data_IF_660103940863
#
_entry.id   IF_660103940863
#
_cell.length_a   1.000
_cell.length_b   1.000
_cell.length_c   1.000
_cell.angle_alpha   90.00
_cell.angle_beta   90.00
_cell.angle_gamma   90.00
#
_symmetry.space_group_name_H-M   'P 1'
#
loop_
_entity.id
_entity.type
_entity.pdbx_description
1 polymer ?
#
# COMPACT_ATOMS: atom_id res chain seq x y z
N UNK A 1 28.01 -29.55 -4.92
CA UNK A 1 27.40 -28.18 -5.83
C UNK A 1 28.21 -27.01 -5.61
N UNK A 2 28.59 -26.31 -6.78
CA UNK A 2 28.97 -25.12 -6.23
C UNK A 2 28.31 -24.05 -5.81
N UNK A 3 28.97 -23.17 -4.79
CA UNK A 3 28.16 -22.59 -3.79
C UNK A 3 27.74 -21.35 -4.89
N UNK A 4 26.16 -20.63 -4.53
CA UNK A 4 25.35 -19.99 -5.32
C UNK A 4 26.41 -18.58 -5.27
N UNK A 5 26.12 -18.23 -7.15
CA UNK A 5 27.45 -17.11 -7.11
C UNK A 5 26.30 -15.66 -6.05
N UNK A 6 27.42 -14.85 -5.87
CA UNK A 6 26.76 -14.11 -4.91
C UNK A 6 25.90 -13.04 -5.91
N UNK A 7 26.09 -12.93 -7.32
CA UNK A 7 24.56 -12.41 -8.07
C UNK A 7 23.45 -12.72 -7.62
N UNK A 8 23.10 -14.06 -7.87
CA UNK A 8 21.78 -14.78 -7.35
C UNK A 8 21.48 -14.51 -5.96
N UNK A 9 22.05 -14.59 -5.00
CA UNK A 9 21.71 -14.15 -3.79
C UNK A 9 21.63 -12.41 -3.37
N UNK A 10 22.14 -11.49 -4.17
CA UNK A 10 21.92 -10.31 -4.17
C UNK A 10 20.01 -10.01 -4.83
N UNK A 11 20.11 -10.42 -5.96
CA UNK A 11 18.37 -10.38 -6.53
C UNK A 11 17.24 -10.93 -6.02
N UNK A 12 17.71 -12.15 -5.40
CA UNK A 12 16.70 -12.48 -3.98
C UNK A 12 16.14 -11.84 -2.93
N UNK A 13 17.04 -11.19 -2.45
CA UNK A 13 16.89 -10.23 -1.02
C UNK A 13 16.33 -8.94 -1.59
N UNK A 14 16.83 -8.30 -2.79
CA UNK A 14 16.19 -7.25 -3.48
C UNK A 14 14.82 -7.50 -3.87
N UNK A 15 14.30 -8.56 -4.20
CA UNK A 15 13.10 -8.97 -5.19
C UNK A 15 11.97 -9.27 -3.36
N UNK A 16 12.42 -9.51 -2.54
CA UNK A 16 11.55 -9.59 -1.12
C UNK A 16 11.59 -8.11 -0.58
N UNK A 17 12.67 -7.60 -0.48
CA UNK A 17 12.74 -6.06 -0.13
C UNK A 17 11.44 -5.30 -0.93
N UNK A 18 11.31 -5.45 -2.27
CA UNK A 18 10.71 -4.52 -2.90
C UNK A 18 9.08 -4.77 -3.02
N UNK A 19 8.90 -6.41 -2.83
CA UNK A 19 7.53 -7.06 -2.37
C UNK A 19 7.16 -5.91 -0.85
N UNK A 20 8.22 -6.27 -0.12
CA UNK A 20 7.27 -6.23 1.41
C UNK A 20 7.22 -4.21 1.21
N UNK A 21 8.17 -3.36 0.20
CA UNK A 21 8.01 -2.16 0.40
C UNK A 21 6.39 -1.68 -0.46
N UNK A 22 6.33 -2.40 -1.24
CA UNK A 22 4.82 -2.13 -2.34
C UNK A 22 3.41 -2.55 -1.30
N UNK A 23 3.68 -3.74 -0.88
CA UNK A 23 2.98 -4.15 0.56
C UNK A 23 2.71 -3.10 1.68
N UNK A 24 4.04 -2.59 2.38
CA UNK A 24 4.23 -1.63 3.22
C UNK A 24 3.19 -0.32 2.63
N UNK A 25 3.44 -0.10 1.45
CA UNK A 25 2.94 1.16 0.86
C UNK A 25 1.51 0.74 1.28
N UNK A 26 1.14 0.11 0.66
CA UNK A 26 -0.68 -0.29 0.56
C UNK A 26 -1.37 -0.70 1.87
N UNK A 27 -0.99 -1.99 2.50
CA UNK A 27 -1.16 -1.79 3.59
C UNK A 27 -1.20 -1.02 4.91
N UNK A 28 0.33 -0.58 4.90
CA UNK A 28 0.42 0.51 5.70
C UNK A 28 -0.17 1.82 5.72
N UNK A 29 -0.52 1.92 4.53
CA UNK A 29 -1.23 3.62 4.20
C UNK A 29 -3.12 3.08 4.75
N UNK A 30 -3.38 2.06 4.28
CA UNK A 30 -5.03 1.79 4.72
C UNK A 30 -5.02 1.39 6.41
N UNK A 31 -3.97 1.10 6.92
CA UNK A 31 -4.15 0.94 8.33
C UNK A 31 -3.72 2.66 9.29
N UNK A 32 -2.86 3.22 8.44
CA UNK A 32 -2.55 4.42 9.14
C UNK A 32 -3.34 5.40 8.82
N UNK A 33 -4.21 5.47 7.52
CA UNK A 33 -5.16 6.19 7.43
C UNK A 33 -6.69 6.13 8.06
N UNK A 34 -6.72 4.57 8.55
CA UNK A 34 -7.64 4.47 9.16
C UNK A 34 -7.61 5.04 10.53
N UNK A 35 -5.99 4.77 11.09
CA UNK A 35 -6.14 5.75 12.33
C UNK A 35 -6.21 7.32 12.80
N UNK A 36 -5.42 7.77 10.88
CA UNK A 36 -5.15 9.36 10.78
C UNK A 36 -6.52 9.90 10.05
N UNK A 37 -7.69 9.28 9.61
CA UNK A 37 -9.00 9.76 9.21
C UNK A 37 -9.66 10.75 10.34
N UNK A 38 -10.15 10.46 11.16
CA UNK A 38 -10.59 10.55 12.26
C UNK A 38 -9.99 11.49 13.28
N UNK A 39 -8.62 12.01 13.30
CA UNK A 39 -8.09 13.38 13.43
C UNK A 39 -7.99 14.26 12.62
N UNK A 40 -7.86 14.02 11.43
CA UNK A 40 -7.77 14.98 10.32
C UNK A 40 -9.39 15.81 10.22
N UNK A 41 -10.29 14.86 10.59
CA UNK A 41 -11.67 15.25 10.07
C UNK A 41 -11.86 16.75 11.45
N UNK A 42 -11.30 16.02 12.74
CA UNK A 42 -11.84 16.67 14.18
C UNK A 42 -10.51 17.98 13.84
N UNK A 43 -9.47 17.79 13.17
CA UNK A 43 -9.02 18.91 13.53
C UNK A 43 -9.24 20.11 12.46
N UNK A 44 -9.02 19.84 11.14
CA UNK A 44 -9.85 20.59 9.93
C UNK A 44 -11.43 20.85 9.70
N UNK A 45 -12.43 20.09 9.87
CA UNK A 45 -13.18 20.21 10.11
C UNK A 45 -14.49 19.82 11.21
N UNK A 46 -13.91 21.18 12.22
CA UNK A 46 -14.34 20.61 13.70
C UNK A 46 -15.97 20.88 13.45
N UNK A 47 -16.60 21.13 12.96
CA UNK A 47 -18.09 21.62 12.90
C UNK A 47 -18.92 20.17 12.23
N UNK A 48 -18.42 19.32 11.65
CA UNK A 48 -18.64 17.86 11.40
C UNK A 48 -18.40 17.06 12.86
N UNK A 49 -19.41 16.20 12.68
CA UNK A 49 -19.83 15.22 13.27
C UNK A 49 -19.02 13.75 13.15
N UNK A 50 -18.07 13.71 13.44
CA UNK A 50 -16.57 12.43 13.34
C UNK A 50 -17.30 11.38 13.40
N UNK A 51 -18.06 11.17 14.82
CA UNK A 51 -18.57 9.75 14.80
C UNK A 51 -19.32 9.01 13.60
N UNK A 52 -19.81 10.23 12.95
CA UNK A 52 -21.13 9.35 12.14
C UNK A 52 -20.08 8.50 10.50
N UNK A 53 -19.04 9.78 9.98
CA UNK A 53 -17.83 9.45 9.11
C UNK A 53 -17.22 8.52 9.10
N UNK A 54 -16.61 8.17 10.46
CA UNK A 54 -14.98 8.05 10.67
C UNK A 54 -15.13 6.67 10.37
N UNK A 55 -16.09 5.51 9.74
CA UNK A 55 -16.12 4.28 10.23
C UNK A 55 -16.33 3.60 8.72
N UNK A 56 -16.79 4.77 7.73
CA UNK A 56 -16.94 4.58 6.65
C UNK A 56 -15.79 4.30 5.96
N UNK A 57 -14.68 4.77 5.81
CA UNK A 57 -13.69 4.77 5.77
C UNK A 57 -12.84 3.69 5.24
N UNK A 58 -12.31 2.91 6.61
CA UNK A 58 -11.81 1.28 6.91
C UNK A 58 -12.79 0.73 6.37
N UNK A 59 -14.37 0.69 6.59
CA UNK A 59 -15.33 -0.06 5.53
C UNK A 59 -15.37 -0.28 4.17
N UNK A 60 -15.21 0.92 3.66
CA UNK A 60 -14.84 1.01 2.26
C UNK A 60 -13.64 0.13 1.38
N UNK A 61 -12.83 0.34 2.28
CA UNK A 61 -10.80 -0.32 1.93
C UNK A 61 -10.93 -1.86 2.15
N UNK A 62 -11.93 -1.97 3.42
CA UNK A 62 -12.09 -3.54 3.66
C UNK A 62 -13.25 -4.54 2.71
N UNK A 63 -14.01 -3.63 2.36
CA UNK A 63 -15.15 -4.46 1.28
C UNK A 63 -14.16 -3.85 -0.32
N UNK A 64 -13.12 -2.98 -0.76
CA UNK A 64 -12.71 -3.13 -1.61
C UNK A 64 -11.60 -3.95 -1.92
N UNK A 65 -10.85 -4.56 -1.06
CA UNK A 65 -10.22 -5.77 -0.42
C UNK A 65 -11.04 -6.68 -1.36
N UNK A 66 -12.00 -6.82 -0.39
CA UNK A 66 -12.38 -8.69 -0.47
C UNK A 66 -13.16 -8.56 -2.11
N UNK A 67 -13.53 -7.29 -2.56
CA UNK A 67 -14.54 -7.23 -4.09
C UNK A 67 -13.55 -7.21 -5.08
N UNK A 68 -12.09 -7.21 -4.82
CA UNK A 68 -11.48 -6.60 -6.46
C UNK A 68 -10.15 -7.53 -6.18
N UNK A 69 -9.78 -8.79 -5.57
CA UNK A 69 -9.42 -9.80 -5.42
C UNK A 69 -8.78 -10.34 -6.82
N UNK A 70 -10.40 -10.37 -7.95
CA UNK A 70 -9.97 -10.98 -9.17
C UNK A 70 -9.40 -10.09 -9.62
N UNK A 71 -9.32 -8.80 -9.77
CA UNK A 71 -9.00 -7.87 -10.76
C UNK A 71 -7.54 -8.32 -10.87
N UNK A 72 -6.73 -8.23 -10.26
CA UNK A 72 -5.34 -8.67 -9.64
C UNK A 72 -5.33 -10.27 -10.49
N UNK A 73 -6.18 -11.11 -10.76
CA UNK A 73 -5.94 -12.56 -11.12
C UNK A 73 -6.14 -12.32 -12.67
N UNK A 74 -6.78 -11.07 -13.28
CA UNK A 74 -6.83 -11.04 -14.53
C UNK A 74 -5.72 -10.23 -15.22
N UNK A 75 -5.65 -9.35 -14.43
CA UNK A 75 -4.45 -8.22 -15.25
C UNK A 75 -3.27 -8.09 -14.90
N UNK A 76 -2.87 -9.40 -13.78
CA UNK A 76 -1.52 -9.40 -13.28
C UNK A 76 -1.47 -8.09 -12.07
N UNK A 77 -1.09 -9.03 -10.76
CA UNK A 77 -0.90 -8.22 -9.52
C UNK A 77 0.07 -7.04 -9.59
N UNK A 78 1.44 -7.03 -10.11
CA UNK A 78 2.31 -5.86 -10.58
C UNK A 78 1.88 -4.59 -11.61
N UNK A 79 1.07 -4.98 -12.40
CA UNK A 79 0.12 -3.74 -13.16
C UNK A 79 -0.61 -2.88 -12.19
N UNK A 80 -1.58 -4.00 -11.81
CA UNK A 80 -2.61 -3.35 -10.22
C UNK A 80 -2.17 -2.24 -9.68
N UNK A 81 -0.87 -2.92 -8.90
CA UNK A 81 -0.55 -1.86 -8.31
C UNK A 81 0.30 -0.72 -8.38
N UNK A 82 0.87 -1.12 -9.88
CA UNK A 82 1.32 0.23 -9.98
C UNK A 82 0.47 1.41 -10.71
N UNK A 83 -0.79 0.99 -11.36
CA UNK A 83 -2.07 1.83 -11.09
C UNK A 83 -2.73 2.42 -10.15
N UNK A 84 -2.55 1.67 -9.15
CA UNK A 84 -2.89 2.21 -8.13
C UNK A 84 -2.65 2.79 -7.30
N UNK A 85 -0.65 3.10 -7.26
CA UNK A 85 0.09 3.85 -6.73
C UNK A 85 -0.61 5.08 -7.65
N UNK A 86 -0.28 5.36 -8.69
CA UNK A 86 -0.69 6.82 -9.57
C UNK A 86 -1.89 6.82 -8.77
N UNK A 87 -3.38 6.03 -9.22
CA UNK A 87 -4.45 7.06 -8.70
C UNK A 87 -4.20 7.29 -7.13
N UNK A 88 -3.44 6.65 -6.42
CA UNK A 88 -3.07 7.32 -4.75
C UNK A 88 -3.10 8.59 -4.63
N UNK A 89 -1.61 8.79 -5.63
CA UNK A 89 -0.85 10.11 -5.63
C UNK A 89 -2.26 11.36 -6.31
N UNK A 90 -2.95 10.69 -7.14
CA UNK A 90 -3.87 12.00 -7.56
C UNK A 90 -5.02 12.31 -6.62
N UNK A 91 -5.13 10.94 -5.51
CA UNK A 91 -6.21 11.28 -4.92
C UNK A 91 -5.61 11.96 -3.15
N UNK A 92 -4.73 12.18 -3.25
CA UNK A 92 -3.63 12.26 -2.12
C UNK A 92 -3.64 14.33 -2.65
N UNK A 93 -3.55 14.54 -4.16
CA UNK A 93 -3.81 15.69 -4.36
C UNK A 93 -4.60 16.00 -4.45
N UNK A 94 -5.94 15.23 -4.75
CA UNK A 94 -7.31 16.28 -4.48
C UNK A 94 -7.37 16.37 -3.17
N UNK A 95 -7.42 15.42 -1.84
CA UNK A 95 -7.42 15.94 -0.25
C UNK A 95 -6.74 17.27 -0.39
N UNK A 96 -5.23 17.64 -0.86
CA UNK A 96 -4.69 18.56 -0.52
C UNK A 96 -5.43 19.83 -1.43
N UNK A 97 -6.44 19.69 -2.32
CA UNK A 97 -6.85 20.57 -2.85
C UNK A 97 -8.42 21.26 -2.13
N UNK A 98 -8.98 20.45 -1.08
CA UNK A 98 -10.28 20.43 -0.98
C UNK A 98 -9.87 20.70 1.04
N UNK A 99 -8.49 20.81 1.42
CA UNK A 99 -8.38 20.96 2.71
C UNK A 99 -8.67 22.42 3.17
N UNK A 100 -9.09 23.55 3.64
CA UNK A 100 -8.76 24.59 4.35
C UNK A 100 -7.47 25.28 4.15
N UNK A 101 -7.68 26.20 3.76
CA UNK A 101 -6.54 27.18 3.29
C UNK A 101 -6.85 28.55 3.30
N UNK A 102 -5.51 29.25 2.54
CA UNK A 102 -5.67 30.89 3.41
C UNK A 102 -6.77 31.36 1.96
N UNK A 103 -6.64 30.91 0.79
CA UNK A 103 -7.83 30.97 0.12
C UNK A 103 -8.77 30.74 0.53
N UNK A 104 -9.36 29.23 0.67
CA UNK A 104 -10.67 28.98 1.53
C UNK A 104 -10.40 28.76 2.58
N UNK A 105 -10.73 29.55 3.86
CA UNK A 105 -10.73 28.96 4.87
C UNK A 105 -11.50 27.76 5.47
N UNK A 106 -12.46 27.52 4.81
CA UNK A 106 -13.53 26.58 5.39
C UNK A 106 -13.24 25.45 4.54
N UNK A 107 -12.30 25.36 3.65
CA UNK A 107 -12.31 23.93 2.64
C UNK A 107 -13.59 23.29 2.06
N UNK A 108 -13.29 22.42 1.85
CA UNK A 108 -14.58 21.69 1.09
C UNK A 108 -14.87 20.38 2.07
N UNK A 109 -15.78 20.08 3.02
CA UNK A 109 -15.72 18.79 3.70
C UNK A 109 -16.24 17.27 2.54
N UNK A 110 -16.61 17.49 2.08
CA UNK A 110 -17.41 16.52 0.28
C UNK A 110 -16.73 16.55 -0.15
N UNK A 111 -15.80 17.54 -0.55
CA UNK A 111 -14.23 17.39 -1.63
C UNK A 111 -13.13 16.57 -1.06
N UNK A 112 -13.37 16.63 0.17
CA UNK A 112 -11.97 16.15 0.97
C UNK A 112 -12.46 14.59 1.59
N UNK A 113 -13.98 14.51 1.77
CA UNK A 113 -14.28 13.11 2.33
C UNK A 113 -14.53 12.48 0.73
N UNK A 114 -14.62 12.89 -0.28
CA UNK A 114 -14.76 11.88 -1.37
C UNK A 114 -13.29 11.26 -1.77
N UNK A 115 -12.58 12.61 -1.78
CA UNK A 115 -10.98 12.11 -2.06
C UNK A 115 -10.26 10.91 -1.25
N UNK A 116 -10.46 11.23 0.14
CA UNK A 116 -10.95 9.98 0.91
C UNK A 116 -11.01 9.14 1.00
N UNK A 117 -12.25 8.53 0.28
CA UNK A 117 -12.99 7.39 0.55
C UNK A 117 -12.86 7.03 -0.67
N UNK A 118 -11.65 7.74 -1.82
CA UNK A 118 -11.38 6.95 -3.45
C UNK A 118 -9.61 6.28 -2.81
N UNK A 119 -8.91 7.51 -1.48
CA UNK A 119 -7.56 7.12 -0.75
C UNK A 119 -8.13 5.19 0.15
N UNK A 120 -9.19 4.82 0.41
CA UNK A 120 -9.31 4.11 1.07
C UNK A 120 -9.33 3.15 -0.08
N UNK A 121 -10.83 3.75 -0.76
CA UNK A 121 -10.85 2.36 -1.96
C UNK A 121 -9.99 2.00 -2.59
N UNK A 122 -9.04 2.86 -2.96
CA UNK A 122 -7.63 2.54 -3.64
C UNK A 122 -6.31 1.53 -2.87
N UNK A 123 -6.10 2.09 -1.33
CA UNK A 123 -5.59 1.28 -0.54
C UNK A 123 -6.21 -0.71 -0.61
N UNK A 124 -7.27 -0.58 -0.48
CA UNK A 124 -7.52 -1.48 -0.39
C UNK A 124 -7.57 -2.77 -2.06
N UNK A 125 -7.51 -2.20 -2.74
CA UNK A 125 -7.64 -2.72 -4.23
C UNK A 125 -6.07 -2.90 -4.37
N UNK A 126 -4.81 -1.68 -3.59
CA UNK A 126 -3.31 -1.95 -4.16
C UNK A 126 -3.53 -3.26 -2.62
N UNK A 127 -3.49 -3.12 -1.60
CA UNK A 127 -3.65 -4.74 -0.58
C UNK A 127 -4.15 -5.79 -1.06
N UNK A 128 -5.08 -5.96 -1.78
CA UNK A 128 -5.52 -6.93 -2.43
C UNK A 128 -4.88 -7.65 -3.44
N UNK A 129 -3.95 -6.62 -4.49
CA UNK A 129 -3.02 -6.92 -5.29
C UNK A 129 -2.05 -7.24 -4.88
N UNK A 130 -1.30 -6.74 -4.09
CA UNK A 130 0.10 -6.98 -3.02
C UNK A 130 0.01 -7.93 -2.51
N UNK A 131 -1.01 -8.72 -1.63
CA UNK A 131 -1.41 -10.08 -0.96
C UNK A 131 -1.04 -11.05 -2.33
N UNK A 132 -1.32 -11.04 -3.51
CA UNK A 132 -1.65 -12.13 -4.39
C UNK A 132 -0.62 -11.94 -5.06
N UNK A 133 0.32 -11.39 -4.93
CA UNK A 133 1.94 -11.32 -5.61
C UNK A 133 2.59 -12.33 -4.79
N UNK A 134 2.47 -12.21 -3.57
CA UNK A 134 3.19 -12.80 -2.96
C UNK A 134 3.47 -14.58 -2.99
N UNK A 135 1.85 -15.68 -3.33
CA UNK A 135 2.22 -16.41 -3.44
C UNK A 135 2.61 -17.02 -5.11
N UNK A 136 2.45 -15.80 -5.96
CA UNK A 136 2.89 -15.82 -7.48
C UNK A 136 4.16 -16.05 -7.39
N UNK A 137 4.66 -15.00 -6.55
CA UNK A 137 6.15 -15.18 -6.60
C UNK A 137 6.86 -16.37 -6.44
N UNK A 138 6.06 -16.31 -5.32
CA UNK A 138 6.60 -17.98 -4.48
C UNK A 138 6.65 -19.14 -5.11
N UNK A 139 5.36 -19.51 -6.16
CA UNK A 139 5.19 -20.34 -6.70
C UNK A 139 6.42 -20.94 -7.75
N UNK A 140 6.78 -19.58 -8.28
CA UNK A 140 8.10 -19.34 -9.07
C UNK A 140 9.40 -19.66 -8.76
N UNK A 141 9.62 -19.02 -7.25
CA UNK A 141 11.03 -19.01 -6.75
C UNK A 141 11.11 -20.24 -6.15
N UNK A 142 10.71 -21.03 -5.40
CA UNK A 142 10.65 -21.79 -4.51
C UNK A 142 11.20 -23.37 -5.35
N UNK A 143 10.44 -23.87 -6.55
CA UNK A 143 10.90 -24.46 -7.49
C UNK A 143 12.28 -24.45 -7.57
N UNK A 144 12.68 -23.11 -7.93
CA UNK A 144 14.05 -23.20 -8.80
C UNK A 144 14.57 -22.86 -7.42
N UNK A 145 15.10 -23.30 -6.06
CA UNK A 145 15.63 -23.05 -4.82
C UNK A 145 15.92 -24.70 -4.16
N UNK A 146 14.54 -25.26 -4.80
CA UNK A 146 14.61 -26.35 -4.01
C UNK A 146 13.88 -27.69 -5.12
N UNK A 147 14.99 -28.16 -6.40
CA UNK A 147 14.12 -28.66 -7.67
C UNK A 147 14.61 -30.27 -6.85
N UNK A 148 14.74 -30.48 -6.19
CA UNK A 148 14.48 -32.06 -5.61
C UNK A 148 13.65 -32.49 -4.60
N UNK A 149 12.89 -31.69 -4.70
CA UNK A 149 11.69 -31.62 -3.53
C UNK A 149 10.37 -32.75 -4.38
N UNK A 150 9.81 -33.32 -3.58
CA UNK A 150 8.76 -33.80 -4.55
C UNK A 150 7.59 -32.84 -4.72
N UNK A 151 6.55 -33.11 -5.50
CA UNK A 151 5.69 -31.72 -5.97
C UNK A 151 4.29 -31.69 -4.45
N UNK A 152 4.62 -32.93 -3.84
CA UNK A 152 3.36 -31.98 -2.50
C UNK A 152 4.60 -31.45 -1.46
N UNK A 153 6.03 -31.84 -1.59
CA UNK A 153 6.71 -31.08 -0.34
C UNK A 153 6.54 -29.58 -1.05
N UNK A 154 7.33 -29.47 -2.09
CA UNK A 154 7.14 -28.43 -3.03
C UNK A 154 6.12 -27.51 -3.02
N UNK A 155 5.03 -27.80 -3.03
CA UNK A 155 3.70 -26.92 -2.20
C UNK A 155 3.40 -27.03 -1.34
N UNK A 156 3.78 -27.68 -0.23
CA UNK A 156 3.92 -26.67 1.22
C UNK A 156 4.80 -25.88 1.82
N UNK A 157 6.40 -26.12 1.46
CA UNK A 157 6.90 -25.90 1.46
C UNK A 157 6.59 -23.90 0.74
N UNK A 158 5.89 -23.90 -0.54
CA UNK A 158 5.51 -22.94 -1.38
C UNK A 158 4.41 -21.54 -0.24
N UNK A 159 3.57 -22.88 0.13
CA UNK A 159 2.67 -22.00 1.28
C UNK A 159 3.19 -21.30 2.28
N UNK A 160 3.72 -22.34 2.83
CA UNK A 160 5.10 -22.09 4.23
C UNK A 160 5.77 -20.57 4.06
N UNK A 161 6.46 -20.56 2.98
CA UNK A 161 6.89 -19.39 2.68
C UNK A 161 6.40 -17.97 2.07
N UNK A 162 5.16 -18.31 1.43
CA UNK A 162 4.34 -17.36 1.26
C UNK A 162 3.88 -16.81 2.44
N UNK A 163 3.20 -17.41 3.40
CA UNK A 163 2.48 -17.44 4.88
C UNK A 163 3.61 -16.30 6.02
N UNK A 164 5.02 -17.38 5.60
CA UNK A 164 6.32 -16.24 6.68
C UNK A 164 6.12 -14.86 6.02
N UNK A 165 6.47 -14.52 4.49
CA UNK A 165 6.10 -13.44 3.84
C UNK A 165 5.12 -12.02 4.18
N UNK A 166 4.11 -13.12 4.23
CA UNK A 166 3.03 -12.43 4.19
C UNK A 166 2.82 -11.59 5.68
N UNK A 167 2.69 -12.97 6.81
CA UNK A 167 2.96 -12.15 8.25
C UNK A 167 4.29 -11.58 8.51
N UNK A 168 5.73 -11.58 7.89
CA UNK A 168 6.54 -10.41 8.52
C UNK A 168 6.24 -9.04 7.94
N UNK A 169 5.91 -9.29 6.43
CA UNK A 169 5.09 -7.80 6.15
C UNK A 169 4.01 -7.22 6.45
N UNK A 170 3.16 -8.26 7.15
CA UNK A 170 1.80 -6.84 7.23
C UNK A 170 2.40 -6.46 9.04
N UNK A 171 3.30 -7.33 9.98
CA UNK A 171 4.10 -6.92 11.17
C UNK A 171 4.38 -5.22 10.73
N UNK A 172 5.41 -5.36 10.15
CA UNK A 172 5.95 -4.29 9.67
C UNK A 172 5.03 -2.85 9.05
N UNK A 173 4.13 -3.36 8.27
CA UNK A 173 3.12 -2.45 7.71
C UNK A 173 2.40 -1.37 8.69
N UNK A 174 1.88 -2.91 10.00
CA UNK A 174 1.19 -1.86 10.94
C UNK A 174 1.81 -1.03 11.78
N UNK A 175 3.23 -0.85 11.62
CA UNK A 175 3.38 0.60 12.42
C UNK A 175 3.17 1.76 11.56
N UNK A 176 2.58 1.73 10.09
CA UNK A 176 1.61 2.69 9.57
C UNK A 176 0.91 3.51 10.41
N UNK A 177 0.07 2.66 11.55
CA UNK A 177 -0.92 2.99 12.30
C UNK A 177 -0.49 3.77 13.92
N UNK A 178 0.81 3.81 14.01
CA UNK A 178 1.70 5.02 14.88
C UNK A 178 1.84 6.15 13.27
N UNK A 179 2.93 6.10 12.61
CA UNK A 179 3.69 6.56 12.08
C UNK A 179 3.09 7.89 11.08
N UNK A 180 1.46 7.65 10.53
CA UNK A 180 0.91 7.64 9.72
C UNK A 180 0.02 9.13 10.33
N UNK A 181 -1.07 9.09 11.56
CA UNK A 181 -1.35 9.56 12.48
C UNK A 181 0.29 10.86 13.53
N UNK A 182 1.31 10.36 13.04
CA UNK A 182 1.87 11.09 14.25
C UNK A 182 2.69 11.93 12.96
N UNK A 183 2.54 11.37 12.18
CA UNK A 183 3.34 12.68 10.88
C UNK A 183 2.31 13.72 10.74
N UNK A 184 1.01 13.61 10.73
CA UNK A 184 -0.54 14.01 10.44
C UNK A 184 -0.29 15.42 11.53
N UNK A 185 -0.11 14.59 13.40
CA UNK A 185 0.06 15.74 14.14
C UNK A 185 1.16 16.48 14.23
N UNK A 186 2.53 16.09 13.88
CA UNK A 186 3.44 16.75 13.89
C UNK A 186 2.85 17.99 12.88
N UNK A 187 2.64 17.76 11.98
CA UNK A 187 2.62 19.05 10.45
C UNK A 187 1.88 19.77 11.31
N UNK A 188 0.73 19.01 12.08
CA UNK A 188 -0.28 19.94 12.31
C UNK A 188 0.08 21.35 13.18
N UNK A 189 0.81 19.98 14.08
CA UNK A 189 1.55 21.23 15.43
C UNK A 189 2.68 22.62 15.04
N UNK A 190 3.33 22.09 13.69
CA UNK A 190 4.21 23.03 13.01
C UNK A 190 3.76 24.11 12.32
N UNK A 191 2.81 23.34 11.80
CA UNK A 191 1.92 24.65 10.66
C UNK A 191 0.83 24.89 10.62
N UNK A 192 -0.08 24.18 11.47
CA UNK A 192 -1.42 24.66 11.11
C UNK A 192 -1.85 23.17 10.59
N UNK A 193 -1.68 22.88 9.63
CA UNK A 193 -2.14 22.32 8.69
C UNK A 193 -1.66 20.56 8.02
N UNK A 194 -1.98 19.74 7.65
CA UNK A 194 -1.51 18.55 7.48
C UNK A 194 -0.76 18.41 6.12
N UNK A 195 -0.75 19.19 5.61
CA UNK A 195 -0.24 19.80 3.88
C UNK A 195 1.92 18.41 3.96
N UNK A 196 2.55 18.70 5.00
CA UNK A 196 3.60 18.33 4.89
C UNK A 196 3.35 17.40 5.05
N UNK A 197 2.65 16.22 5.91
CA UNK A 197 2.27 15.39 6.12
C UNK A 197 1.91 14.64 4.69
N UNK A 198 1.01 15.29 4.13
CA UNK A 198 0.33 14.65 2.41
C UNK A 198 1.61 14.87 1.58
N UNK A 199 2.60 15.58 1.72
CA UNK A 199 2.93 16.20 0.80
C UNK A 199 4.40 15.03 0.75
N UNK A 200 4.71 14.45 2.36
CA UNK A 200 5.69 13.27 2.11
C UNK A 200 5.15 12.47 1.67
N UNK A 201 3.34 11.97 2.21
CA UNK A 201 2.91 10.64 1.12
C UNK A 201 2.73 10.73 -0.02
N UNK A 202 2.86 12.22 -0.73
CA UNK A 202 2.89 11.79 -2.34
C UNK A 202 4.45 11.41 -2.87
N UNK A 203 5.52 11.77 -2.09
CA UNK A 203 6.79 11.66 -2.43
C UNK A 203 6.91 9.90 -2.03
N UNK A 204 6.67 9.39 -1.17
CA UNK A 204 6.42 7.79 -0.55
C UNK A 204 5.90 7.23 -1.77
N UNK A 205 4.77 7.42 -2.05
CA UNK A 205 4.02 6.92 -3.43
C UNK A 205 4.39 7.15 -4.57
N UNK A 206 5.07 7.70 -4.90
CA UNK A 206 6.11 7.80 -6.19
C UNK A 206 7.05 7.21 -6.09
N UNK A 207 7.68 7.01 -4.92
CA UNK A 207 9.23 6.04 -4.81
C UNK A 207 8.22 4.51 -4.89
N UNK A 208 7.12 4.12 -4.29
CA UNK A 208 6.91 2.76 -4.85
C UNK A 208 6.35 2.51 -5.89
N UNK A 209 5.81 3.66 -6.56
CA UNK A 209 5.07 3.96 -7.87
C UNK A 209 6.48 3.29 -9.16
N UNK A 210 7.86 4.09 -8.77
CA UNK A 210 8.58 3.63 -9.74
C UNK A 210 9.36 2.35 -9.20
N UNK A 211 9.32 1.78 -7.92
CA UNK A 211 9.87 0.80 -7.46
C UNK A 211 8.92 -0.54 -8.29
N UNK A 212 7.73 -0.53 -8.04
CA UNK A 212 6.80 -1.42 -8.40
C UNK A 212 6.90 -1.29 -10.22
N UNK A 213 7.41 -0.33 -11.04
CA UNK A 213 7.31 -0.10 -12.30
C UNK A 213 8.61 -1.09 -12.95
N UNK A 214 9.54 -0.81 -12.24
CA UNK A 214 11.28 -1.43 -12.01
C UNK A 214 11.04 -2.63 -11.94
N UNK A 215 10.55 -3.05 -11.49
CA UNK A 215 10.60 -4.71 -10.80
C UNK A 215 9.76 -5.83 -11.17
N UNK A 216 8.15 -4.85 -11.32
CA UNK A 216 6.78 -5.59 -11.34
C UNK A 216 6.32 -5.32 -12.63
N UNK A 217 6.25 -4.21 -13.10
CA UNK A 217 5.11 -3.86 -14.39
C UNK A 217 5.66 -3.68 -15.64
N UNK A 218 6.48 -3.33 -15.76
CA UNK A 218 7.56 -3.14 -17.33
C UNK A 218 7.63 -5.13 -17.93
N UNK A 219 7.16 -4.83 -19.01
CA UNK A 219 7.80 -6.25 -20.13
C UNK A 219 8.80 -7.17 -19.83
N UNK A 220 9.97 -6.42 -19.61
CA UNK A 220 11.34 -7.00 -19.54
C UNK A 220 11.77 -6.83 -17.97
N UNK A 221 10.74 -6.78 -17.09
CA UNK A 221 11.06 -6.90 -15.36
C UNK A 221 11.60 -8.05 -14.65
N UNK A 222 12.31 -7.96 -13.93
CA UNK A 222 13.02 -9.18 -13.31
C UNK A 222 12.19 -10.18 -12.95
N UNK A 223 10.72 -9.89 -12.40
CA UNK A 223 9.93 -10.51 -12.16
C UNK A 223 8.32 -10.78 -12.35
N UNK A 224 8.16 -10.56 -14.07
CA UNK A 224 6.68 -9.80 -14.18
C UNK A 224 5.68 -11.11 -13.56
N UNK A 225 4.56 -10.10 -13.05
CA UNK A 225 3.42 -10.52 -12.49
C UNK A 225 1.93 -10.19 -13.16
#
# INVERSE_FOLDING_TARGET
PPPPTPTRCTSRRQRQMCIRDSYTGTFGSFIGYAAGFPLLMRTQFPEVDVLKYAFLGPLVGALSRAATGWISDKFGGGRVTFWTFLAMIIAVFGVLQFLPSEASPDGNFWGFFACFMALFFLTGVGNASTFQMIPSIMKQEVPRLMPNLDAGALQKQTEMESAAIIAFTSAIAAYGAFFIPKLYGTSIAMTGAPNGALWAFLGFYAVCAVICWIFYSRKSAPVPC
#
